data_IF_725259236363
#
_entry.id   IF_725259236363
#
_cell.length_a   1.000
_cell.length_b   1.000
_cell.length_c   1.000
_cell.angle_alpha   90.00
_cell.angle_beta   90.00
_cell.angle_gamma   90.00
#
_symmetry.space_group_name_H-M   'P 1'
#
loop_
_entity.id
_entity.type
_entity.pdbx_description
1 polymer ?
#
# COMPACT_ATOMS: atom_id res chain seq x y z
N UNK A 1 18.91 -11.71 9.11
CA UNK A 1 18.27 -10.86 8.22
C UNK A 1 18.98 -10.19 7.04
N UNK A 2 18.11 -10.96 5.63
CA UNK A 2 18.93 -9.76 4.68
C UNK A 2 18.44 -8.95 3.81
N UNK A 3 19.17 -7.56 3.88
CA UNK A 3 18.75 -6.41 3.68
C UNK A 3 18.32 -5.87 1.97
N UNK A 4 17.76 -5.47 1.58
CA UNK A 4 17.21 -5.33 0.30
C UNK A 4 17.08 -3.94 0.12
N UNK A 5 17.87 -2.83 -0.83
CA UNK A 5 17.75 -2.18 -1.12
C UNK A 5 16.67 -1.68 -1.81
N UNK A 6 16.09 -0.34 -1.46
CA UNK A 6 15.27 0.56 -2.02
C UNK A 6 15.41 1.64 -2.60
N UNK A 7 14.55 1.90 -3.82
CA UNK A 7 14.48 3.35 -3.85
C UNK A 7 13.18 4.30 -4.11
N UNK A 8 13.17 5.59 -3.60
CA UNK A 8 11.73 6.09 -3.80
C UNK A 8 12.14 7.16 -5.03
N UNK A 9 11.14 6.51 -6.03
CA UNK A 9 10.35 7.68 -7.31
C UNK A 9 9.68 8.69 -6.68
N UNK A 10 9.97 9.90 -7.53
CA UNK A 10 8.93 11.14 -7.03
C UNK A 10 9.10 11.46 -5.41
N UNK A 11 7.76 11.29 -4.73
CA UNK A 11 7.96 11.46 -3.12
C UNK A 11 7.54 10.08 -2.63
N UNK A 12 6.81 9.25 -3.36
CA UNK A 12 6.51 8.00 -2.34
C UNK A 12 6.81 6.66 -3.04
N UNK A 13 6.96 6.69 -4.51
CA UNK A 13 6.26 5.55 -5.22
C UNK A 13 7.85 4.57 -4.87
N UNK A 14 7.64 3.46 -4.35
CA UNK A 14 8.84 2.55 -3.61
C UNK A 14 9.46 1.50 -4.63
N UNK A 15 10.88 1.89 -5.47
CA UNK A 15 10.77 0.42 -6.55
C UNK A 15 11.57 0.09 -5.73
N UNK A 16 11.77 -1.37 -6.21
CA UNK A 16 12.44 -2.83 -5.12
C UNK A 16 13.05 -3.76 -6.36
N UNK A 17 14.35 -4.60 -6.36
CA UNK A 17 14.42 -5.46 -7.32
C UNK A 17 13.95 -6.82 -6.99
N UNK A 18 12.67 -7.52 -7.90
CA UNK A 18 12.50 -8.65 -7.96
C UNK A 18 13.10 -9.64 -9.07
N UNK A 19 12.83 -10.87 -8.62
CA UNK A 19 13.52 -11.81 -9.52
C UNK A 19 12.28 -12.73 -9.87
N UNK A 20 11.71 -12.96 -10.94
CA UNK A 20 11.20 -13.29 -12.04
C UNK A 20 11.44 -14.59 -12.68
N UNK A 21 11.51 -15.91 -12.72
CA UNK A 21 11.58 -16.88 -13.25
C UNK A 21 13.49 -16.86 -13.58
N UNK A 22 14.01 -16.38 -12.24
CA UNK A 22 15.52 -16.35 -11.84
C UNK A 22 16.07 -14.84 -12.66
N UNK A 23 15.24 -14.17 -13.55
CA UNK A 23 15.52 -12.98 -13.85
C UNK A 23 14.89 -11.93 -13.22
N UNK A 24 16.42 -10.50 -12.68
CA UNK A 24 15.98 -9.70 -11.95
C UNK A 24 15.45 -8.63 -12.67
N UNK A 25 14.07 -8.24 -11.97
CA UNK A 25 13.85 -6.60 -12.92
C UNK A 25 13.10 -6.06 -11.65
N UNK A 26 12.89 -4.27 -11.93
CA UNK A 26 12.22 -3.82 -11.29
C UNK A 26 10.39 -3.82 -10.99
N UNK A 27 10.43 -3.61 -9.76
CA UNK A 27 9.01 -3.13 -9.35
C UNK A 27 8.46 -2.58 -8.43
N UNK A 28 7.34 -2.17 -8.25
CA UNK A 28 7.13 -1.50 -7.09
C UNK A 28 6.71 -1.96 -6.17
N UNK A 29 6.77 -2.01 -5.17
CA UNK A 29 6.06 -2.15 -3.60
C UNK A 29 5.00 -1.18 -3.81
N UNK A 30 3.67 -2.38 -3.42
CA UNK A 30 2.42 -1.10 -2.80
C UNK A 30 1.76 -2.24 -1.94
N UNK A 31 1.46 -1.83 -0.73
CA UNK A 31 0.54 -2.67 -0.07
C UNK A 31 -1.49 -2.67 -0.23
N UNK A 32 -1.52 -1.36 -1.08
CA UNK A 32 -3.36 -1.17 -0.86
C UNK A 32 -3.47 -1.59 -2.71
N UNK A 33 -2.33 -2.17 -3.36
CA UNK A 33 -2.70 -3.03 -4.74
C UNK A 33 -3.65 -3.75 -4.48
N UNK A 34 -3.99 -4.64 -3.97
CA UNK A 34 -4.40 -6.09 -3.84
C UNK A 34 -4.03 -7.26 -3.99
N UNK A 35 -3.80 -7.38 -5.20
CA UNK A 35 -2.98 -8.69 -5.75
C UNK A 35 -1.89 -8.59 -6.28
N UNK A 36 -0.21 -9.11 -6.36
CA UNK A 36 0.54 -8.62 -7.33
C UNK A 36 0.17 -9.04 -8.61
N UNK A 37 0.72 -7.67 -9.30
CA UNK A 37 0.13 -7.95 -10.80
C UNK A 37 1.47 -7.75 -11.65
N UNK A 38 1.79 -8.16 -12.88
CA UNK A 38 2.64 -7.89 -14.05
C UNK A 38 2.21 -6.76 -14.82
N UNK A 39 3.28 -6.13 -15.51
CA UNK A 39 2.80 -5.74 -17.18
C UNK A 39 2.73 -6.68 -17.99
N UNK A 40 1.25 -6.20 -19.12
CA UNK A 40 1.03 -6.94 -19.79
C UNK A 40 2.21 -7.39 -20.77
N UNK A 41 3.11 -6.45 -21.22
CA UNK A 41 4.29 -6.88 -22.39
C UNK A 41 5.38 -7.80 -21.42
N UNK A 42 5.28 -7.44 -20.28
CA UNK A 42 6.40 -8.48 -19.61
C UNK A 42 5.67 -9.74 -19.56
N UNK A 43 4.40 -9.51 -18.96
CA UNK A 43 3.59 -11.23 -19.38
C UNK A 43 3.84 -11.93 -20.63
N UNK A 44 3.76 -11.35 -21.62
CA UNK A 44 3.83 -12.00 -23.00
C UNK A 44 5.42 -12.08 -23.33
N UNK A 45 6.27 -11.08 -22.77
CA UNK A 45 7.95 -11.48 -22.70
C UNK A 45 8.26 -13.16 -22.20
N UNK A 46 7.19 -13.33 -20.89
CA UNK A 46 7.62 -14.50 -20.06
C UNK A 46 6.90 -15.74 -20.52
N UNK A 47 6.06 -15.64 -21.67
CA UNK A 47 4.75 -16.21 -22.34
C UNK A 47 3.68 -17.09 -21.49
N UNK A 48 3.09 -16.57 -20.72
CA UNK A 48 2.25 -17.17 -19.42
C UNK A 48 1.17 -17.25 -20.31
N UNK A 49 0.25 -17.74 -19.95
CA UNK A 49 -1.38 -18.34 -19.99
C UNK A 49 -2.04 -17.76 -18.79
N UNK A 50 -3.04 -17.09 -19.69
CA UNK A 50 -4.17 -17.01 -18.32
C UNK A 50 -4.66 -18.42 -18.01
N UNK A 51 -4.72 -18.17 -16.62
CA UNK A 51 -5.06 -18.86 -15.24
C UNK A 51 -6.56 -19.40 -14.90
N UNK A 52 -7.05 -17.55 -15.35
CA UNK A 52 -8.24 -17.40 -14.81
C UNK A 52 -8.72 -15.99 -14.97
N UNK A 53 -9.70 -15.19 -13.90
CA UNK A 53 -9.97 -13.97 -14.03
C UNK A 53 -10.76 -13.76 -12.03
N UNK A 54 -10.48 -12.54 -12.35
CA UNK A 54 -11.39 -12.13 -10.78
C UNK A 54 -12.10 -10.94 -10.91
N UNK A 55 -13.06 -10.65 -10.28
CA UNK A 55 -13.55 -8.97 -10.03
C UNK A 55 -12.38 -8.28 -8.63
N UNK A 56 -12.30 -6.92 -9.32
CA UNK A 56 -11.69 -5.99 -8.15
C UNK A 56 -12.00 -4.76 -7.55
N UNK A 57 -12.02 -4.13 -7.21
CA UNK A 57 -12.51 -2.89 -7.03
C UNK A 57 -11.48 -1.85 -7.17
N UNK A 58 -11.48 -0.93 -7.17
CA UNK A 58 -10.66 0.27 -7.21
C UNK A 58 -11.23 0.60 -5.50
N UNK A 59 -10.28 1.87 -5.24
CA UNK A 59 -10.57 2.51 -3.96
C UNK A 59 -11.54 3.95 -4.70
N UNK A 60 -12.38 4.16 -5.74
CA UNK A 60 -13.12 5.02 -6.63
C UNK A 60 -14.78 4.27 -6.21
N UNK A 61 -14.29 2.52 -5.92
CA UNK A 61 -15.35 2.13 -6.23
C UNK A 61 -15.91 1.50 -7.72
N UNK A 62 -15.14 2.01 -8.42
CA UNK A 62 -14.98 1.08 -9.68
C UNK A 62 -14.96 -0.13 -9.65
N UNK A 63 -15.88 -1.28 -10.17
CA UNK A 63 -15.39 -2.58 -10.35
C UNK A 63 -14.45 -3.06 -11.81
N UNK A 64 -13.38 -4.18 -11.72
CA UNK A 64 -12.74 -4.28 -13.00
C UNK A 64 -12.60 -5.67 -13.03
N UNK A 65 -12.85 -6.33 -14.19
CA UNK A 65 -12.64 -7.81 -14.28
C UNK A 65 -10.87 -7.72 -14.50
N UNK A 66 -10.02 -8.25 -13.76
CA UNK A 66 -8.57 -8.55 -13.89
C UNK A 66 -8.33 -10.20 -14.60
N UNK A 67 -7.17 -10.18 -15.35
CA UNK A 67 -6.87 -11.73 -15.80
C UNK A 67 -6.05 -11.79 -14.89
N UNK A 68 -5.91 -13.30 -14.66
CA UNK A 68 -4.96 -13.91 -13.58
C UNK A 68 -4.00 -14.86 -14.58
N UNK A 69 -2.96 -14.59 -14.43
CA UNK A 69 -1.45 -15.84 -15.23
C UNK A 69 -0.51 -16.58 -14.06
N UNK A 70 -0.41 -17.35 -14.34
CA UNK A 70 0.45 -18.40 -13.11
C UNK A 70 1.86 -18.06 -13.60
N UNK A 71 2.93 -17.22 -12.31
CA UNK A 71 4.22 -17.24 -12.61
C UNK A 71 4.93 -18.58 -12.18
N UNK A 72 6.09 -19.27 -12.55
CA UNK A 72 6.41 -20.40 -12.27
C UNK A 72 7.27 -20.22 -10.80
N UNK A 73 7.86 -19.02 -10.25
CA UNK A 73 8.95 -18.39 -9.57
C UNK A 73 8.81 -16.99 -9.43
N UNK A 74 8.59 -16.95 -8.36
CA UNK A 74 8.55 -15.18 -8.10
C UNK A 74 9.77 -14.85 -6.62
N UNK A 75 10.88 -14.21 -6.78
CA UNK A 75 11.54 -14.30 -5.80
C UNK A 75 12.19 -12.56 -5.17
N UNK A 76 11.82 -12.88 -3.85
CA UNK A 76 12.42 -11.45 -3.35
C UNK A 76 13.44 -11.37 -1.80
N UNK A 77 14.54 -11.25 -2.19
CA UNK A 77 15.08 -11.78 -0.99
C UNK A 77 15.77 -13.31 -1.15
N UNK A 78 15.34 -13.37 0.41
CA UNK A 78 15.54 -15.38 0.29
C UNK A 78 14.13 -15.81 0.78
N UNK A 79 12.98 -14.45 -0.02
CA UNK A 79 11.78 -15.46 -0.16
C UNK A 79 11.51 -15.56 -1.29
N UNK A 80 10.53 -17.36 -1.31
CA UNK A 80 10.39 -17.55 -2.80
C UNK A 80 8.42 -17.83 -2.71
N UNK A 81 8.42 -17.51 -3.80
CA UNK A 81 6.68 -18.06 -3.99
C UNK A 81 6.66 -18.93 -5.62
N UNK A 82 6.75 -20.07 -5.28
CA UNK A 82 6.09 -21.13 -6.60
C UNK A 82 4.85 -20.77 -6.88
N UNK A 83 4.48 -20.92 -8.07
CA UNK A 83 3.36 -21.00 -9.08
C UNK A 83 2.21 -19.91 -8.49
N UNK A 84 3.15 -18.36 -8.46
CA UNK A 84 1.70 -17.47 -7.73
C UNK A 84 1.03 -17.28 -9.10
N UNK A 85 -0.16 -17.06 -8.15
CA UNK A 85 -0.91 -16.52 -9.24
C UNK A 85 -1.14 -14.67 -9.16
N UNK A 86 -1.14 -13.95 -10.49
CA UNK A 86 -0.48 -12.30 -10.38
C UNK A 86 -1.42 -12.00 -11.22
N UNK A 87 -2.30 -10.81 -11.06
CA UNK A 87 -2.80 -9.75 -12.10
C UNK A 87 -2.16 -9.70 -13.25
N UNK A 88 -2.70 -9.54 -14.58
CA UNK A 88 -2.71 -8.06 -15.46
C UNK A 88 -2.84 -7.27 -15.51
N UNK A 89 -1.71 -5.89 -15.09
CA UNK A 89 -1.95 -4.42 -15.51
C UNK A 89 -1.51 -4.04 -16.44
N UNK A 90 -2.33 -3.01 -17.20
CA UNK A 90 -1.91 -2.17 -18.48
C UNK A 90 -1.12 -1.01 -17.83
N UNK A 91 0.37 -1.18 -18.17
CA UNK A 91 1.46 0.13 -17.89
C UNK A 91 1.42 1.14 -18.84
N UNK A 92 1.28 1.17 -20.13
CA UNK A 92 0.95 2.15 -21.33
C UNK A 92 0.80 3.23 -20.87
N UNK A 93 -0.07 3.70 -19.78
CA UNK A 93 -0.44 5.19 -19.63
C UNK A 93 0.38 5.43 -18.17
N UNK A 94 1.66 4.60 -17.95
CA UNK A 94 2.23 5.18 -17.10
C UNK A 94 3.25 6.13 -17.29
N UNK A 95 3.67 7.33 -16.27
CA UNK A 95 4.71 8.01 -16.75
C UNK A 95 6.07 7.37 -17.13
N UNK A 96 6.78 7.94 -18.03
CA UNK A 96 7.93 7.34 -18.67
C UNK A 96 9.22 7.11 -17.68
N UNK A 97 8.73 7.72 -16.27
CA UNK A 97 9.88 7.12 -15.06
C UNK A 97 9.56 5.58 -14.71
N UNK A 98 8.41 5.36 -14.80
CA UNK A 98 8.17 3.94 -14.57
C UNK A 98 7.92 2.72 -15.72
N UNK A 99 8.32 3.09 -17.19
CA UNK A 99 8.50 2.50 -18.22
C UNK A 99 9.02 1.16 -17.75
N UNK A 100 10.19 1.02 -17.39
CA UNK A 100 10.80 0.27 -17.05
C UNK A 100 10.38 -0.79 -15.59
N UNK A 101 9.65 -0.96 -15.07
CA UNK A 101 8.60 -1.50 -14.01
C UNK A 101 8.12 -2.78 -14.72
N UNK A 102 8.19 -3.74 -14.28
CA UNK A 102 7.42 -5.31 -14.85
C UNK A 102 6.12 -5.47 -14.11
N UNK A 103 6.07 -4.90 -12.95
CA UNK A 103 5.05 -5.30 -11.92
C UNK A 103 4.80 -4.31 -10.67
N UNK A 104 4.01 -4.55 -10.22
CA UNK A 104 3.98 -4.25 -7.93
C UNK A 104 3.69 -5.20 -7.70
N UNK A 105 4.62 -6.07 -6.70
CA UNK A 105 4.66 -6.76 -5.63
C UNK A 105 3.44 -5.95 -4.36
N UNK A 106 2.65 -6.90 -4.34
CA UNK A 106 1.39 -7.16 -2.98
C UNK A 106 2.30 -7.24 -2.15
N UNK A 107 1.36 -6.51 -0.63
CA UNK A 107 1.88 -7.30 0.44
C UNK A 107 1.22 -8.61 1.16
N UNK A 108 0.52 -9.61 -0.33
CA UNK A 108 0.12 -10.52 0.06
C UNK A 108 1.46 -11.63 -0.41
N UNK A 109 2.60 -11.24 -0.81
CA UNK A 109 3.93 -12.18 -1.14
C UNK A 109 4.43 -12.64 0.31
N UNK A 110 3.98 -11.71 1.41
CA UNK A 110 4.89 -11.83 2.50
C UNK A 110 3.79 -12.19 3.51
N UNK A 111 2.47 -13.07 2.98
CA UNK A 111 1.73 -13.24 4.14
C UNK A 111 1.67 -14.62 4.95
N UNK A 112 3.05 -15.35 5.03
CA UNK A 112 3.78 -16.44 5.52
C UNK A 112 4.94 -15.91 6.39
N UNK A 113 5.43 -14.76 6.21
CA UNK A 113 6.28 -13.86 6.53
C UNK A 113 6.14 -12.66 7.08
N UNK A 114 7.03 -11.94 7.99
CA UNK A 114 7.33 -10.47 8.36
C UNK A 114 7.97 -9.99 7.68
N UNK A 115 7.14 -9.00 6.71
CA UNK A 115 8.05 -7.96 6.08
C UNK A 115 8.43 -6.41 6.64
N UNK A 116 9.48 -5.83 6.65
CA UNK A 116 9.72 -4.81 7.39
C UNK A 116 10.62 -3.73 6.54
N UNK A 117 9.75 -2.45 6.34
CA UNK A 117 10.13 -1.36 6.14
C UNK A 117 11.24 -0.39 6.92
N UNK A 118 12.57 -0.09 6.53
CA UNK A 118 13.48 0.84 7.14
C UNK A 118 13.33 1.93 6.10
N UNK A 119 12.76 2.76 6.68
CA UNK A 119 12.89 4.44 5.35
C UNK A 119 13.80 4.76 5.53
N UNK A 120 14.64 4.74 6.97
CA UNK A 120 16.07 5.43 7.10
C UNK A 120 17.01 5.18 6.30
N UNK A 121 17.00 3.87 6.68
CA UNK A 121 18.28 3.16 5.86
C UNK A 121 17.95 2.78 4.06
N UNK A 122 16.39 3.45 4.07
CA UNK A 122 16.30 2.59 2.29
C UNK A 122 16.09 1.10 2.67
N UNK A 123 16.02 0.20 3.42
CA UNK A 123 16.08 -0.80 3.57
C UNK A 123 14.81 -2.38 3.51
N UNK A 124 14.26 -2.71 2.84
CA UNK A 124 13.81 -3.93 3.11
C UNK A 124 14.03 -4.83 3.74
N UNK A 125 13.34 -5.81 4.51
CA UNK A 125 13.94 -6.85 5.54
C UNK A 125 12.52 -8.06 5.37
N UNK A 126 13.10 -9.04 5.24
CA UNK A 126 11.96 -10.37 5.56
C UNK A 126 12.41 -11.54 6.53
N UNK A 127 11.66 -11.71 7.63
CA UNK A 127 12.16 -12.46 8.45
C UNK A 127 11.12 -13.59 9.04
N UNK A 128 11.24 -14.58 9.77
CA UNK A 128 10.35 -15.64 9.62
C UNK A 128 9.70 -14.67 10.95
N UNK A 129 8.12 -15.05 11.49
CA UNK A 129 7.71 -14.22 13.18
C UNK A 129 8.85 -14.26 14.24
N UNK A 130 9.82 -15.16 14.33
CA UNK A 130 10.28 -15.50 15.72
C UNK A 130 11.13 -14.40 16.49
N UNK A 131 12.03 -13.44 15.50
CA UNK A 131 13.50 -12.72 15.27
C UNK A 131 13.34 -11.44 15.14
N UNK A 132 11.97 -10.68 15.39
CA UNK A 132 12.03 -9.29 14.86
C UNK A 132 12.73 -8.75 16.16
N UNK A 133 12.41 -8.52 17.21
CA UNK A 133 12.79 -7.64 18.45
C UNK A 133 14.39 -7.70 18.65
N UNK A 134 14.96 -8.02 18.09
CA UNK A 134 16.37 -8.26 18.02
C UNK A 134 17.19 -7.13 17.02
N UNK A 135 16.91 -6.59 16.55
CA UNK A 135 17.27 -5.70 15.16
C UNK A 135 16.58 -4.10 15.53
N UNK A 136 15.46 -3.76 15.92
CA UNK A 136 15.14 -2.47 15.92
C UNK A 136 14.59 -1.99 17.22
N UNK A 137 14.92 -2.63 18.30
CA UNK A 137 14.21 -2.10 19.38
C UNK A 137 13.02 -3.01 19.70
N UNK A 138 12.54 -2.02 20.71
CA UNK A 138 11.30 -2.56 21.50
C UNK A 138 10.08 -1.54 20.57
N UNK A 139 9.53 -2.70 19.56
CA UNK A 139 8.32 -1.94 18.76
C UNK A 139 7.01 -1.81 19.51
N UNK A 140 5.97 -1.19 18.95
CA UNK A 140 4.57 -0.81 19.42
C UNK A 140 3.56 -1.73 18.93
N UNK A 141 2.88 -2.77 18.76
CA UNK A 141 2.28 -3.35 18.03
C UNK A 141 0.81 -2.99 18.17
N UNK A 142 -0.02 -3.16 17.00
CA UNK A 142 -1.17 -2.85 16.82
C UNK A 142 -2.09 -3.71 15.81
N UNK A 143 -3.40 -4.26 16.34
CA UNK A 143 -4.31 -4.85 15.16
C UNK A 143 -4.21 -4.50 14.16
N UNK A 144 -3.98 -5.21 13.34
CA UNK A 144 -4.44 -5.53 11.50
C UNK A 144 -5.63 -6.55 11.37
N UNK A 145 -6.77 -5.62 10.54
CA UNK A 145 -7.75 -6.34 9.67
C UNK A 145 -7.30 -6.82 8.49
N UNK A 146 -7.66 -8.50 8.34
CA UNK A 146 -6.92 -8.54 6.98
C UNK A 146 -7.83 -9.39 6.02
N UNK A 147 -8.36 -8.33 5.22
CA UNK A 147 -9.03 -9.33 4.31
C UNK A 147 -8.22 -10.00 2.79
N UNK A 148 -8.96 -11.37 2.56
CA UNK A 148 -8.68 -11.91 1.91
C UNK A 148 -9.67 -12.12 0.55
N UNK A 149 -9.48 -11.81 -0.08
CA UNK A 149 -10.13 -12.17 -1.68
C UNK A 149 -9.30 -12.68 -2.82
N UNK A 150 -9.44 -14.45 -3.26
CA UNK A 150 -8.44 -15.16 -4.49
C UNK A 150 -6.65 -14.49 -3.63
N UNK A 151 -6.19 -14.08 -4.82
CA UNK A 151 -5.14 -13.65 -4.74
C UNK A 151 -4.58 -12.44 -4.07
N UNK A 152 -5.53 -11.41 -3.69
CA UNK A 152 -5.23 -10.26 -2.82
C UNK A 152 -5.64 -10.24 -1.48
N UNK A 153 -4.81 -9.72 -0.93
CA UNK A 153 -4.84 -9.16 0.62
C UNK A 153 -4.97 -7.59 0.91
N UNK A 154 -5.42 -7.09 1.52
CA UNK A 154 -5.96 -5.97 2.02
C UNK A 154 -5.82 -5.75 3.52
N UNK A 155 -4.99 -4.85 4.30
CA UNK A 155 -4.34 -4.56 5.28
C UNK A 155 -5.53 -3.42 5.82
N UNK A 156 -6.15 -3.78 7.18
CA UNK A 156 -6.87 -2.28 7.73
C UNK A 156 -6.20 -2.04 9.11
N UNK A 157 -6.15 -0.68 9.65
CA UNK A 157 -5.43 -0.54 10.49
C UNK A 157 -6.57 0.80 11.50
N UNK A 158 -6.94 0.24 12.94
CA UNK A 158 -7.82 1.54 13.67
C UNK A 158 -6.97 2.76 13.36
N UNK A 159 -7.77 3.78 12.90
CA UNK A 159 -7.41 4.92 13.17
C UNK A 159 -7.91 5.80 14.19
N UNK A 160 -7.55 6.57 14.96
CA UNK A 160 -8.38 7.86 15.86
C UNK A 160 -8.59 9.23 15.10
N UNK A 161 -9.56 9.94 15.34
CA UNK A 161 -9.49 11.08 14.69
C UNK A 161 -9.32 12.20 15.69
N UNK A 162 -9.15 13.29 15.24
CA UNK A 162 -9.51 14.39 16.33
C UNK A 162 -10.62 14.44 16.62
N UNK A 163 -11.93 14.10 16.05
CA UNK A 163 -12.95 13.83 16.20
C UNK A 163 -13.21 13.14 18.01
N UNK A 164 -12.50 12.22 17.79
CA UNK A 164 -12.18 10.92 19.02
C UNK A 164 -12.89 9.81 18.15
N UNK A 165 -13.50 9.53 17.27
CA UNK A 165 -13.57 8.57 16.30
C UNK A 165 -13.33 7.66 16.19
N UNK A 166 -12.73 6.27 15.92
CA UNK A 166 -12.33 5.57 15.34
C UNK A 166 -12.62 4.81 14.27
N UNK A 167 -11.91 5.14 13.12
CA UNK A 167 -12.07 4.52 11.54
C UNK A 167 -11.35 3.47 11.65
N UNK A 168 -11.45 2.41 10.04
CA UNK A 168 -10.50 1.51 9.91
C UNK A 168 -9.61 2.36 8.37
N UNK A 169 -8.49 2.27 8.41
CA UNK A 169 -7.47 3.19 7.24
C UNK A 169 -7.20 1.74 6.40
N UNK A 170 -6.91 1.67 5.56
CA UNK A 170 -6.23 0.55 4.16
C UNK A 170 -4.87 1.42 4.54
N UNK A 171 -3.63 0.12 4.87
CA UNK A 171 -2.51 0.58 4.94
C UNK A 171 -1.98 0.37 3.37
N UNK A 172 -1.56 1.48 2.78
CA UNK A 172 -1.77 1.72 1.31
C UNK A 172 -0.16 2.62 1.27
N UNK A 173 0.76 1.82 0.90
CA UNK A 173 2.24 2.47 0.66
C UNK A 173 2.44 2.84 -0.55
N UNK A 174 1.44 2.74 -1.53
CA UNK A 174 1.64 3.14 -3.19
C UNK A 174 0.46 4.38 -2.88
N UNK A 175 0.34 4.98 -1.97
CA UNK A 175 -0.64 6.54 -1.93
C UNK A 175 0.54 7.17 -1.00
N UNK A 176 0.90 8.06 -1.66
CA UNK A 176 1.79 9.69 -0.68
C UNK A 176 1.50 10.30 0.29
N UNK A 177 0.13 10.76 0.73
CA UNK A 177 -0.30 11.33 1.70
C UNK A 177 -1.56 10.21 2.79
N UNK A 178 -2.59 10.57 3.58
CA UNK A 178 -3.59 10.09 3.72
C UNK A 178 -4.66 10.60 2.96
N UNK A 179 -5.42 9.22 2.71
CA UNK A 179 -6.78 9.79 1.67
C UNK A 179 -7.76 9.17 2.50
N UNK A 180 -8.68 10.57 2.94
CA UNK A 180 -9.88 10.72 4.12
C UNK A 180 -11.25 10.35 2.62
N UNK A 181 -11.91 9.40 3.30
CA UNK A 181 -12.96 9.74 2.95
C UNK A 181 -13.59 11.01 3.02
N UNK A 182 -14.30 11.23 1.78
CA UNK A 182 -15.05 13.18 1.79
C UNK A 182 -16.32 13.24 2.68
N UNK A 183 -16.81 11.90 3.08
CA UNK A 183 -18.01 11.94 3.91
C UNK A 183 -17.64 12.31 5.63
N UNK A 184 -16.43 12.39 5.52
CA UNK A 184 -15.73 12.55 7.20
C UNK A 184 -15.18 14.82 7.35
N UNK A 185 -15.53 14.82 6.00
CA UNK A 185 -14.91 16.17 6.12
C UNK A 185 -15.87 17.28 7.29
N UNK A 186 -16.99 16.97 7.06
CA UNK A 186 -18.05 17.77 8.07
C UNK A 186 -17.60 17.31 9.58
N UNK A 187 -17.39 16.20 10.02
CA UNK A 187 -17.17 15.67 11.01
C UNK A 187 -15.71 16.27 11.42
N UNK A 188 -15.09 16.66 10.67
CA UNK A 188 -13.33 17.09 11.13
C UNK A 188 -13.57 18.37 11.14
N UNK A 189 -14.71 19.40 11.04
CA UNK A 189 -14.92 20.60 10.59
C UNK A 189 -14.55 21.41 9.62
N UNK A 190 -14.26 20.50 8.31
CA UNK A 190 -13.97 21.05 7.34
C UNK A 190 -15.43 20.78 5.97
N UNK A 191 -15.41 22.22 5.51
CA UNK A 191 -16.06 22.21 4.54
C UNK A 191 -15.46 22.77 3.21
N UNK A 192 -16.06 21.98 2.26
CA UNK A 192 -15.93 21.98 0.52
C UNK A 192 -15.65 23.42 0.00
N UNK A 193 -16.16 24.58 0.84
CA UNK A 193 -16.22 25.91 0.34
C UNK A 193 -15.28 26.82 0.93
N UNK A 194 -14.56 25.91 2.21
CA UNK A 194 -13.51 27.06 3.13
C UNK A 194 -12.33 27.11 2.07
N UNK A 195 -11.85 28.54 2.64
CA UNK A 195 -10.66 29.07 1.93
C UNK A 195 -9.38 28.57 1.69
N UNK A 196 -9.36 27.29 2.51
CA UNK A 196 -8.00 26.83 2.92
C UNK A 196 -7.91 25.43 2.43
N UNK A 197 -9.43 25.57 1.45
CA UNK A 197 -9.43 24.04 0.90
C UNK A 197 -9.33 24.08 -0.89
N UNK A 198 -8.71 22.88 -1.02
CA UNK A 198 -8.17 23.32 -2.64
C UNK A 198 -9.33 22.24 -3.01
N UNK A 199 -10.21 22.66 -4.18
CA UNK A 199 -10.76 21.58 -5.34
C UNK A 199 -10.26 20.98 -6.06
N UNK A 200 -9.88 20.04 -6.50
CA UNK A 200 -9.45 19.33 -8.01
C UNK A 200 -10.42 18.47 -8.73
N UNK A 201 -10.73 18.67 -9.51
CA UNK A 201 -11.55 17.57 -10.23
C UNK A 201 -10.49 17.24 -11.82
N UNK A 202 -11.35 15.72 -12.34
CA UNK A 202 -10.62 15.26 -13.71
C UNK A 202 -11.13 14.10 -13.65
N UNK A 203 -10.41 13.40 -14.66
CA UNK A 203 -11.38 11.97 -15.14
C UNK A 203 -9.88 11.25 -15.41
N UNK A 204 -10.15 9.95 -14.53
CA UNK A 204 -9.20 8.93 -14.46
C UNK A 204 -9.02 8.07 -16.26
N UNK A 205 -7.99 7.12 -15.73
CA UNK A 205 -7.87 6.68 -17.66
C UNK A 205 -9.11 6.07 -18.28
N UNK A 206 -9.78 5.68 -16.89
CA UNK A 206 -11.37 4.97 -17.39
C UNK A 206 -12.27 5.67 -17.74
N UNK A 207 -12.02 7.27 -17.97
CA UNK A 207 -13.32 8.03 -17.90
C UNK A 207 -14.31 8.26 -16.73
N UNK A 208 -13.43 7.57 -15.67
CA UNK A 208 -14.14 7.94 -14.82
C UNK A 208 -14.24 9.26 -13.78
N UNK A 209 -14.58 10.15 -13.57
CA UNK A 209 -15.04 11.50 -12.90
C UNK A 209 -14.13 11.43 -11.60
N UNK A 210 -13.70 12.25 -11.07
CA UNK A 210 -13.26 12.36 -9.29
C UNK A 210 -13.16 13.90 -9.09
N UNK A 211 -13.59 13.87 -7.82
CA UNK A 211 -13.67 15.07 -7.13
C UNK A 211 -12.89 14.48 -5.97
N UNK A 212 -11.79 15.58 -5.07
CA UNK A 212 -10.96 15.63 -4.25
C UNK A 212 -10.64 17.24 -3.62
N UNK A 213 -10.82 16.84 -2.17
CA UNK A 213 -10.53 18.28 -1.84
C UNK A 213 -8.86 18.19 -1.29
N UNK A 214 -8.50 18.72 -1.02
CA UNK A 214 -6.99 19.25 -0.47
C UNK A 214 -7.17 20.25 0.73
N UNK A 215 -7.07 19.46 2.20
CA UNK A 215 -7.17 19.76 3.32
C UNK A 215 -6.43 19.98 4.39
N UNK A 216 -5.60 20.94 5.10
CA UNK A 216 -5.67 20.54 6.58
C UNK A 216 -6.40 19.82 7.69
N UNK A 217 -6.05 18.62 8.08
CA UNK A 217 -7.29 18.27 9.39
C UNK A 217 -6.64 18.82 10.80
N UNK A 218 -7.32 19.67 11.34
CA UNK A 218 -6.92 20.45 12.53
C UNK A 218 -6.86 19.47 13.65
N UNK A 219 -5.55 19.12 14.04
CA UNK A 219 -5.05 18.42 15.51
C UNK A 219 -4.81 17.14 14.95
N UNK A 220 -4.42 16.36 16.08
CA UNK A 220 -3.68 14.82 15.40
C UNK A 220 -4.66 13.55 15.52
N UNK A 221 -4.35 13.00 13.93
CA UNK A 221 -4.56 11.72 13.76
C UNK A 221 -3.78 10.41 14.74
N UNK A 222 -4.15 9.20 15.13
CA UNK A 222 -3.06 8.60 16.02
C UNK A 222 -3.65 7.22 15.97
N UNK A 223 -2.56 5.94 15.42
CA UNK A 223 -2.94 4.66 15.41
C UNK A 223 -3.64 4.05 16.82
N UNK A 224 -5.11 3.77 16.55
CA UNK A 224 -6.25 2.98 18.02
C UNK A 224 -5.06 2.24 18.75
N UNK A 225 -5.30 2.45 19.98
CA UNK A 225 -4.72 1.98 21.00
C UNK A 225 -3.66 2.33 21.86
N UNK A 226 -2.70 3.54 21.15
CA UNK A 226 -1.65 3.92 22.37
C UNK A 226 -1.58 5.33 21.50
N UNK A 227 -0.84 6.21 22.80
CA UNK A 227 -0.95 7.87 22.35
C UNK A 227 0.31 8.31 21.79
N UNK A 228 1.14 7.04 21.26
CA UNK A 228 2.46 7.23 20.55
C UNK A 228 2.72 7.46 19.20
N UNK A 229 2.09 6.93 18.57
CA UNK A 229 1.81 6.46 16.67
C UNK A 229 1.05 7.14 15.96
N UNK A 230 1.49 8.52 15.36
CA UNK A 230 0.51 10.00 15.12
C UNK A 230 1.28 10.90 14.39
N UNK A 231 0.25 11.30 13.70
CA UNK A 231 0.64 12.44 12.67
C UNK A 231 -0.17 14.00 13.35
N UNK A 232 0.60 14.79 13.64
CA UNK A 232 -0.40 16.37 13.67
C UNK A 232 -0.48 17.05 12.70
N UNK A 233 -1.48 17.79 12.76
CA UNK A 233 -2.24 18.49 11.41
C UNK A 233 -1.48 18.15 9.96
N UNK A 234 -1.96 16.69 9.49
CA UNK A 234 -1.58 16.08 8.61
C UNK A 234 -2.31 17.26 6.89
N UNK A 235 -1.95 17.17 6.11
CA UNK A 235 -2.03 17.42 4.63
C UNK A 235 -2.81 16.40 4.44
N UNK A 236 -3.83 16.14 3.44
CA UNK A 236 -4.79 14.96 3.75
C UNK A 236 -5.41 15.12 2.19
N UNK A 237 -5.49 14.37 1.51
CA UNK A 237 -6.87 13.88 0.45
C UNK A 237 -8.43 13.88 0.74
N UNK A 238 -9.41 14.55 0.40
CA UNK A 238 -10.23 13.66 0.81
C UNK A 238 -11.27 13.55 -0.58
N UNK A 239 -11.73 12.03 -0.81
CA UNK A 239 -12.47 11.64 -2.23
C UNK A 239 -13.87 10.83 -1.36
N UNK A 240 -14.65 10.54 -2.24
CA UNK A 240 -15.16 9.42 -2.13
C UNK A 240 -14.87 8.56 -2.62
N UNK A 241 -14.99 7.37 -1.28
CA UNK A 241 -13.81 6.13 -1.85
C UNK A 241 -14.64 5.04 -0.25
N UNK A 242 -14.59 3.92 -1.39
CA UNK A 242 -15.21 2.50 -0.55
C UNK A 242 -14.77 2.48 0.51
N UNK A 243 -13.16 2.92 1.04
CA UNK A 243 -12.57 2.86 2.77
C UNK A 243 -12.79 3.83 3.75
N UNK A 244 -13.15 3.95 4.66
CA UNK A 244 -12.89 5.33 5.75
C UNK A 244 -11.67 6.40 5.67
N UNK A 245 -10.85 5.58 5.23
CA UNK A 245 -9.54 6.09 4.82
C UNK A 245 -8.24 5.08 4.32
N UNK A 246 -6.94 5.90 3.83
CA UNK A 246 -5.81 5.09 3.56
C UNK A 246 -4.48 5.71 4.63
N UNK A 247 -3.67 5.20 4.92
CA UNK A 247 -2.54 5.39 5.44
C UNK A 247 -1.62 5.59 4.50
N UNK A 248 -1.03 6.02 4.46
CA UNK A 248 -0.27 6.43 3.20
C UNK A 248 1.24 6.44 3.59
N UNK A 249 2.46 6.32 2.34
CA UNK A 249 3.86 7.12 2.97
C UNK A 249 4.02 8.13 3.83
N UNK A 250 3.99 9.18 3.48
CA UNK A 250 3.49 10.57 4.54
C UNK A 250 3.81 10.16 5.62
N UNK A 251 3.14 9.59 6.40
CA UNK A 251 2.66 8.69 7.79
C UNK A 251 3.49 7.80 7.76
N UNK A 252 4.05 6.78 7.06
CA UNK A 252 4.67 4.97 7.56
C UNK A 252 6.17 5.89 7.39
N UNK A 253 6.27 6.92 6.68
CA UNK A 253 8.07 7.28 6.55
C UNK A 253 8.93 7.65 7.80
N UNK A 254 7.50 7.94 8.90
CA UNK A 254 8.54 8.49 10.21
C UNK A 254 8.87 7.72 11.27
N UNK A 255 8.65 5.78 10.91
CA UNK A 255 9.01 4.60 11.54
C UNK A 255 9.25 3.95 10.31
N UNK A 256 10.08 2.90 11.41
CA UNK A 256 10.27 1.45 10.88
C UNK A 256 9.05 0.89 11.10
N UNK A 257 8.33 0.21 10.19
CA UNK A 257 7.46 -0.75 10.06
C UNK A 257 7.66 -1.90 9.46
N UNK A 258 6.68 -2.71 10.58
CA UNK A 258 6.59 -4.16 9.69
C UNK A 258 4.88 -4.96 10.16
N UNK A 259 5.07 -5.46 9.14
CA UNK A 259 3.93 -5.83 8.76
C UNK A 259 3.89 -7.91 9.42
N UNK A 260 2.94 -8.06 10.17
CA UNK A 260 3.01 -9.66 10.50
C UNK A 260 1.34 -9.90 9.91
N UNK A 261 1.13 -10.36 9.35
CA UNK A 261 0.34 -10.81 8.35
C UNK A 261 -0.58 -12.28 8.78
N UNK A 262 0.61 -13.43 9.23
CA UNK A 262 -0.07 -14.18 10.44
C UNK A 262 -0.38 -13.48 11.25
N UNK A 263 0.12 -12.97 12.00
CA UNK A 263 -0.16 -12.78 13.57
C UNK A 263 -0.88 -11.33 13.63
N UNK A 264 -1.58 -10.89 12.23
CA UNK A 264 -2.63 -9.81 12.16
C UNK A 264 -2.41 -8.92 12.86
N UNK A 265 -1.25 -8.24 12.94
CA UNK A 265 -0.44 -6.91 13.84
C UNK A 265 0.23 -6.10 12.91
N UNK A 266 0.62 -5.38 12.84
CA UNK A 266 1.77 -4.41 12.38
C UNK A 266 2.57 -3.40 13.74
N UNK A 267 3.95 -3.50 13.17
CA UNK A 267 4.62 -3.04 14.15
C UNK A 267 5.13 -1.72 13.66
N UNK A 268 5.23 -0.97 15.29
CA UNK A 268 5.89 0.56 14.84
C UNK A 268 6.92 0.74 15.69
N UNK A 269 8.10 0.67 15.48
CA UNK A 269 9.20 1.00 15.65
C UNK A 269 9.66 3.21 15.62
N UNK A 270 9.66 3.54 17.05
CA UNK A 270 9.87 4.53 17.26
C UNK A 270 11.23 4.73 17.09
N UNK A 271 11.65 6.22 16.09
CA UNK A 271 12.83 7.10 16.21
C UNK A 271 13.35 6.86 17.13
#
# INVERSE_FOLDING_TARGET
MEAIPFSIIGSHIMQIPVKVNGKEVKFLMDTGIGPTVLSKDFVKELGLDKVGTMAGRRMSGQELEMTLVRVPMVEFGNEVRENLEVGIFDTSRFPNVLRDIKGILSIGFFKDSVFTIDYSNSLLYVTDSLNMNMSFGEGIGFPLEVEYDGPSVTLYIGVKLPSGRVVKFEVDTGSDVLIVNSKLMGELGISPNDEDVECVRGTDETGYEYERFIATIKGEIAIEGNNGITQSNPRVIFQNIIHDGLIGHDFLKNYIVSFDIGGKKMIFYKR
#
